data_IF_949185202684
#
_entry.id   IF_949185202684
#
_cell.length_a   1.000
_cell.length_b   1.000
_cell.length_c   1.000
_cell.angle_alpha   90.00
_cell.angle_beta   90.00
_cell.angle_gamma   90.00
#
_symmetry.space_group_name_H-M   'P 1'
#
loop_
_entity.id
_entity.type
_entity.pdbx_description
1 polymer ?
#
# COMPACT_ATOMS: atom_id res chain seq x y z
N UNK A 1 -6.01 -33.41 -0.43
CA UNK A 1 -4.85 -32.76 -1.60
C UNK A 1 -4.46 -31.11 -1.43
N UNK A 2 -6.07 -30.35 -1.67
CA UNK A 2 -6.11 -29.31 -1.94
C UNK A 2 -5.83 -27.98 -0.53
N UNK A 3 -5.89 -28.48 0.54
CA UNK A 3 -5.82 -28.03 2.02
C UNK A 3 -3.95 -28.08 1.98
N UNK A 4 -3.74 -29.06 1.42
CA UNK A 4 -2.34 -28.86 1.57
C UNK A 4 -1.13 -28.41 0.52
N UNK A 5 -1.96 -27.99 -0.70
CA UNK A 5 -1.38 -26.95 -1.56
C UNK A 5 -1.42 -25.77 -1.11
N UNK A 6 -2.48 -25.33 -0.63
CA UNK A 6 -2.66 -24.16 0.02
C UNK A 6 -2.11 -23.75 1.40
N UNK A 7 -1.75 -24.32 2.25
CA UNK A 7 -0.87 -24.48 3.11
C UNK A 7 0.55 -24.06 2.83
N UNK A 8 1.33 -25.19 1.61
CA UNK A 8 2.23 -25.36 1.22
C UNK A 8 2.81 -24.19 0.33
N UNK A 9 1.60 -23.39 -0.22
CA UNK A 9 2.15 -22.00 -0.78
C UNK A 9 2.13 -20.72 -0.01
N UNK A 10 1.66 -21.15 1.72
CA UNK A 10 1.76 -20.43 1.99
C UNK A 10 3.07 -20.51 3.40
N UNK A 11 3.37 -21.17 3.01
CA UNK A 11 4.54 -21.58 3.64
C UNK A 11 5.97 -21.20 2.58
N UNK A 12 5.91 -21.12 1.05
CA UNK A 12 6.87 -20.37 0.31
C UNK A 12 7.12 -19.12 0.48
N UNK A 13 5.65 -18.60 0.53
CA UNK A 13 5.94 -16.97 0.93
C UNK A 13 6.66 -16.50 2.08
N UNK A 14 7.15 -17.63 3.19
CA UNK A 14 7.70 -17.17 4.36
C UNK A 14 8.84 -17.01 4.13
N UNK A 15 9.30 -18.16 3.24
CA UNK A 15 10.74 -18.71 2.98
C UNK A 15 11.50 -17.94 1.94
N UNK A 16 11.19 -17.46 1.11
CA UNK A 16 11.20 -17.50 0.08
C UNK A 16 12.73 -18.21 -0.99
N UNK A 17 12.34 -19.61 -1.18
CA UNK A 17 12.84 -21.13 -1.59
C UNK A 17 12.59 -21.15 -2.34
N UNK A 18 12.59 -21.90 -3.82
CA UNK A 18 12.79 -22.82 -4.92
C UNK A 18 12.66 -23.88 -4.11
N UNK A 19 11.53 -24.83 -4.35
CA UNK A 19 11.92 -26.04 -3.97
C UNK A 19 11.05 -27.25 -5.17
N UNK A 20 11.37 -28.87 -5.13
CA UNK A 20 12.10 -29.21 -6.94
C UNK A 20 10.47 -29.63 -6.72
N UNK A 21 10.01 -30.37 -8.32
CA UNK A 21 8.99 -30.71 -9.37
C UNK A 21 8.52 -31.97 -8.47
N UNK A 22 6.94 -31.95 -7.88
CA UNK A 22 6.92 -32.89 -7.39
C UNK A 22 6.00 -34.02 -8.33
N UNK A 23 6.80 -34.90 -8.45
CA UNK A 23 6.62 -36.64 -9.09
C UNK A 23 5.73 -37.70 -8.35
N UNK A 24 4.77 -37.75 -8.55
CA UNK A 24 3.79 -38.62 -8.29
C UNK A 24 4.63 -39.59 -8.03
N UNK A 25 5.38 -40.55 -7.21
CA UNK A 25 5.83 -41.77 -7.05
C UNK A 25 4.48 -42.80 -6.77
N UNK A 26 4.12 -43.85 -7.43
CA UNK A 26 3.12 -44.67 -7.06
C UNK A 26 3.94 -45.57 -6.93
N UNK A 27 4.30 -46.46 -5.89
CA UNK A 27 4.67 -47.79 -5.26
C UNK A 27 5.61 -48.11 -5.00
N UNK A 28 6.42 -48.82 -4.09
CA UNK A 28 7.09 -49.90 -4.36
C UNK A 28 9.09 -49.65 -4.18
N UNK A 29 9.32 -50.07 -3.13
CA UNK A 29 10.68 -50.67 -2.96
C UNK A 29 11.90 -49.73 -3.90
N UNK A 30 12.65 -49.21 -3.57
CA UNK A 30 14.16 -49.26 -3.26
C UNK A 30 14.38 -47.24 -2.89
N UNK A 31 15.31 -47.44 -1.39
CA UNK A 31 16.00 -46.29 -0.87
C UNK A 31 17.01 -45.74 -1.88
N UNK A 32 16.92 -44.47 -2.24
CA UNK A 32 17.65 -43.92 -3.17
C UNK A 32 18.74 -43.15 -1.68
N UNK A 33 20.06 -43.71 -1.59
CA UNK A 33 20.73 -42.85 -1.15
C UNK A 33 21.23 -41.39 -1.53
N UNK A 34 21.45 -40.22 -0.94
CA UNK A 34 21.52 -38.99 -1.52
C UNK A 34 22.71 -38.25 -1.00
N UNK A 35 23.80 -37.52 -1.40
CA UNK A 35 24.90 -37.36 -1.07
C UNK A 35 25.11 -36.03 -0.17
N UNK A 36 25.34 -35.72 0.80
CA UNK A 36 25.73 -34.82 1.96
C UNK A 36 25.83 -33.53 1.21
N UNK A 37 25.14 -32.48 0.86
CA UNK A 37 25.10 -31.09 0.56
C UNK A 37 25.42 -29.84 1.83
N UNK A 38 26.30 -29.55 2.03
CA UNK A 38 26.78 -28.30 2.80
C UNK A 38 25.73 -26.98 2.55
N UNK A 39 24.36 -27.15 2.87
CA UNK A 39 23.76 -26.04 2.59
C UNK A 39 22.55 -26.10 3.57
N UNK A 40 22.59 -24.73 4.22
CA UNK A 40 21.16 -25.01 5.82
C UNK A 40 19.89 -24.87 5.09
N UNK A 41 19.65 -26.12 4.23
CA UNK A 41 18.19 -25.96 4.03
C UNK A 41 17.24 -27.16 4.99
N UNK A 42 16.51 -26.66 5.72
CA UNK A 42 16.12 -27.46 6.64
C UNK A 42 14.76 -28.03 5.72
N UNK A 43 15.36 -29.43 5.72
CA UNK A 43 14.29 -30.19 4.97
C UNK A 43 13.12 -31.24 5.91
N UNK A 44 12.55 -30.97 5.33
CA UNK A 44 11.03 -31.22 6.24
C UNK A 44 10.57 -32.53 5.91
N UNK A 45 10.47 -33.82 6.06
CA UNK A 45 10.64 -35.20 5.70
C UNK A 45 8.33 -35.04 6.74
N UNK A 46 7.50 -35.02 5.50
CA UNK A 46 6.21 -35.07 5.81
C UNK A 46 5.67 -36.40 5.59
N UNK A 47 5.64 -37.03 6.21
CA UNK A 47 5.03 -38.31 6.13
C UNK A 47 3.72 -38.73 6.54
N UNK A 48 2.97 -38.56 5.12
CA UNK A 48 1.33 -38.78 4.98
C UNK A 48 1.44 -40.10 4.87
N UNK A 49 0.55 -40.58 6.27
CA UNK A 49 0.25 -42.31 6.03
C UNK A 49 -1.14 -42.07 6.12
N UNK A 50 -1.72 -42.68 4.64
CA UNK A 50 -3.77 -42.43 5.00
C UNK A 50 -4.25 -42.75 6.33
N UNK A 51 -5.17 -42.11 6.13
CA UNK A 51 -6.14 -42.43 7.15
C UNK A 51 -6.46 -41.40 8.23
N UNK A 52 -7.12 -40.62 8.35
CA UNK A 52 -7.79 -39.39 9.56
C UNK A 52 -6.87 -38.46 10.10
N UNK A 53 -7.76 -37.54 9.93
CA UNK A 53 -7.49 -35.84 10.59
C UNK A 53 -6.67 -35.73 11.47
N UNK A 54 -5.66 -35.25 10.97
CA UNK A 54 -4.75 -33.94 11.62
C UNK A 54 -5.30 -32.77 11.95
N UNK A 55 -5.90 -32.29 12.44
CA UNK A 55 -6.35 -31.21 12.85
C UNK A 55 -5.21 -29.75 12.91
N UNK A 56 -5.34 -28.41 12.61
CA UNK A 56 -4.77 -27.72 12.48
C UNK A 56 -3.69 -27.18 13.71
N UNK A 57 -4.50 -27.94 15.14
CA UNK A 57 -3.63 -27.34 16.12
C UNK A 57 -2.25 -28.03 16.74
N UNK A 58 -2.32 -29.24 15.63
CA UNK A 58 -1.50 -30.17 15.93
C UNK A 58 0.09 -29.91 15.01
N UNK A 59 -0.34 -29.01 14.08
CA UNK A 59 0.40 -28.51 13.26
C UNK A 59 1.07 -27.41 13.89
N UNK A 60 0.20 -26.38 14.66
CA UNK A 60 1.05 -25.36 15.17
C UNK A 60 1.71 -25.56 16.11
N UNK A 61 1.29 -26.73 16.80
CA UNK A 61 2.71 -27.53 17.83
C UNK A 61 3.36 -27.73 17.61
N UNK A 62 3.82 -28.29 16.33
CA UNK A 62 5.11 -28.81 15.58
C UNK A 62 5.59 -27.20 15.27
N UNK A 63 5.08 -26.31 14.59
CA UNK A 63 5.98 -25.36 13.89
C UNK A 63 6.22 -24.92 14.77
N UNK A 64 5.72 -24.86 16.23
CA UNK A 64 6.28 -23.93 17.25
C UNK A 64 7.82 -24.53 17.94
N UNK A 65 7.74 -25.58 17.91
CA UNK A 65 8.68 -26.36 18.50
C UNK A 65 10.09 -26.52 17.44
N UNK A 66 9.75 -25.98 16.29
CA UNK A 66 10.77 -25.97 15.64
C UNK A 66 11.75 -24.63 14.80
N UNK A 67 11.19 -23.64 15.42
CA UNK A 67 11.45 -22.18 14.48
C UNK A 67 12.74 -21.85 15.91
N UNK A 68 13.72 -22.10 15.09
CA UNK A 68 15.14 -20.99 16.10
C UNK A 68 14.82 -20.30 16.76
N UNK A 69 14.97 -19.72 17.97
CA UNK A 69 14.83 -18.70 18.33
C UNK A 69 14.94 -17.06 18.43
N UNK A 70 16.27 -17.34 17.17
CA UNK A 70 16.72 -16.09 16.17
C UNK A 70 15.93 -15.54 15.09
N UNK A 71 14.79 -16.10 15.03
CA UNK A 71 13.59 -15.22 14.27
C UNK A 71 12.92 -14.71 15.38
N UNK A 72 12.59 -14.99 16.22
CA UNK A 72 12.20 -13.90 17.35
C UNK A 72 12.67 -12.27 17.45
N UNK A 73 12.08 -11.34 16.60
CA UNK A 73 13.01 -10.20 17.19
C UNK A 73 13.11 -9.36 16.01
N UNK A 74 12.55 -8.21 15.23
CA UNK A 74 12.88 -6.95 15.30
C UNK A 74 12.25 -5.97 14.51
N UNK A 75 11.14 -5.00 15.79
CA UNK A 75 10.61 -3.76 15.53
C UNK A 75 9.64 -3.46 17.17
N UNK A 76 10.70 -3.29 18.11
CA UNK A 76 9.96 -2.95 19.19
C UNK A 76 10.24 -1.32 19.16
N UNK A 77 9.58 -0.47 18.53
CA UNK A 77 8.73 1.09 18.70
C UNK A 77 7.92 0.32 19.39
N UNK A 78 7.50 0.96 20.74
CA UNK A 78 6.68 0.10 21.68
C UNK A 78 5.80 1.23 21.58
N UNK A 79 4.41 0.72 20.78
CA UNK A 79 3.81 1.87 20.47
C UNK A 79 2.68 2.07 21.84
N UNK A 80 2.11 3.48 22.13
CA UNK A 80 1.24 3.47 22.70
C UNK A 80 -0.22 2.88 22.85
N UNK A 81 -0.36 1.74 22.65
CA UNK A 81 -1.36 1.21 22.56
C UNK A 81 -2.09 1.65 23.43
N UNK A 82 -3.82 2.26 23.04
CA UNK A 82 -4.49 2.64 23.89
C UNK A 82 -5.93 1.61 24.31
N UNK A 83 -6.17 1.14 25.69
CA UNK A 83 -6.83 0.31 25.70
C UNK A 83 -8.08 0.91 26.00
N UNK A 84 -9.43 -0.23 25.25
CA UNK A 84 -10.75 0.59 25.70
C UNK A 84 -11.25 -0.74 26.45
N UNK A 85 -12.31 0.07 27.41
CA UNK A 85 -12.76 -1.12 28.37
C UNK A 85 -14.61 -1.39 27.49
N UNK A 86 -14.54 -2.21 27.43
CA UNK A 86 -16.25 -2.96 27.15
C UNK A 86 -17.14 -2.22 27.61
N UNK A 87 -18.18 -1.87 27.31
CA UNK A 87 -19.44 -1.10 28.00
C UNK A 87 -20.52 -1.76 27.61
N UNK A 88 -21.71 -1.71 28.37
CA UNK A 88 -23.31 -2.21 28.02
C UNK A 88 -23.45 -2.13 26.75
N UNK A 89 -24.27 -2.69 25.97
CA UNK A 89 -24.64 -2.24 24.29
C UNK A 89 -23.87 -2.07 23.35
N UNK A 90 -22.22 -2.05 23.69
CA UNK A 90 -21.47 -1.94 22.57
C UNK A 90 -21.06 -3.24 22.21
N UNK A 91 -20.30 -2.86 20.38
CA UNK A 91 -19.92 -3.65 19.54
C UNK A 91 -18.80 -3.36 19.11
N UNK A 92 -17.82 -4.44 18.47
CA UNK A 92 -16.30 -3.91 18.16
C UNK A 92 -16.25 -2.61 16.85
N UNK A 93 -17.39 -2.92 16.32
CA UNK A 93 -18.05 -1.57 15.34
C UNK A 93 -18.70 -0.05 15.75
N UNK A 94 -19.22 -0.54 17.21
CA UNK A 94 -19.60 0.84 18.25
C UNK A 94 -18.38 1.43 18.67
N UNK A 95 -17.29 0.34 19.07
CA UNK A 95 -16.49 0.89 19.41
C UNK A 95 -15.03 1.94 18.65
N UNK A 96 -15.37 1.35 17.36
CA UNK A 96 -14.21 2.05 16.34
C UNK A 96 -15.45 3.19 16.18
N UNK A 97 -16.30 3.49 16.04
CA UNK A 97 -17.27 4.46 15.59
C UNK A 97 -16.33 5.62 16.95
N UNK A 98 -16.24 5.33 17.90
CA UNK A 98 -15.27 6.25 19.14
C UNK A 98 -13.88 6.28 18.70
N UNK A 99 -13.54 5.95 17.77
CA UNK A 99 -12.15 6.23 17.85
C UNK A 99 -12.05 6.88 16.85
N UNK A 100 -11.17 8.21 16.18
CA UNK A 100 -10.93 9.00 14.89
C UNK A 100 -10.13 7.99 14.09
N UNK A 101 -10.68 7.61 12.84
CA UNK A 101 -9.48 7.38 12.14
C UNK A 101 -9.00 5.59 12.45
N UNK A 102 -10.30 5.27 12.71
CA UNK A 102 -10.53 3.30 13.36
C UNK A 102 -11.42 2.99 12.80
N UNK A 103 -10.86 1.73 12.14
CA UNK A 103 -12.17 0.52 10.96
C UNK A 103 -12.10 -0.52 12.48
N UNK A 104 -13.44 -0.92 12.08
CA UNK A 104 -13.05 -2.50 12.36
C UNK A 104 -12.23 -3.13 12.32
N UNK A 105 -11.75 -3.45 11.39
CA UNK A 105 -10.94 -4.98 10.56
C UNK A 105 -9.76 -4.42 11.69
N UNK A 106 -8.96 -3.10 11.47
CA UNK A 106 -7.86 -2.61 12.25
C UNK A 106 -8.00 -3.01 13.47
N UNK A 107 -9.59 -2.95 14.79
CA UNK A 107 -9.56 -3.41 15.65
C UNK A 107 -9.84 -4.88 15.65
N UNK A 108 -10.45 -5.59 15.09
CA UNK A 108 -10.01 -6.86 14.76
C UNK A 108 -8.65 -7.62 14.60
N UNK A 109 -7.98 -7.17 13.73
CA UNK A 109 -6.88 -7.40 13.62
C UNK A 109 -5.52 -7.55 14.88
N UNK A 110 -6.20 -6.39 15.41
CA UNK A 110 -5.10 -5.48 17.09
C UNK A 110 -5.53 -6.57 18.02
N UNK A 111 -7.15 -7.49 17.96
CA UNK A 111 -6.87 -8.16 19.03
C UNK A 111 -7.74 -10.05 18.35
N UNK A 112 -6.63 -10.46 18.10
CA UNK A 112 -6.98 -11.75 16.83
C UNK A 112 -7.46 -12.88 18.17
N UNK A 113 -7.22 -12.97 19.50
CA UNK A 113 -7.98 -13.65 20.81
C UNK A 113 -9.74 -13.43 20.82
N UNK A 114 -10.14 -12.27 20.30
CA UNK A 114 -11.56 -11.64 20.94
C UNK A 114 -11.82 -12.10 19.66
N UNK A 115 -13.81 -12.66 20.25
CA UNK A 115 -14.84 -13.56 19.26
C UNK A 115 -15.53 -11.60 19.34
N UNK A 116 -15.59 -11.08 18.05
CA UNK A 116 -16.46 -10.15 17.86
C UNK A 116 -17.79 -9.96 17.96
N UNK A 117 -18.40 -11.46 17.61
CA UNK A 117 -19.84 -12.00 18.03
C UNK A 117 -20.07 -11.71 20.28
N UNK A 118 -19.09 -12.07 20.68
CA UNK A 118 -19.43 -12.59 21.92
C UNK A 118 -18.50 -11.41 23.56
N UNK A 119 -18.43 -10.52 22.97
CA UNK A 119 -18.31 -9.26 23.44
C UNK A 119 -18.52 -8.96 25.28
N UNK A 120 -17.35 -9.21 25.81
CA UNK A 120 -18.01 -9.27 27.27
C UNK A 120 -18.28 -7.98 28.21
N UNK A 121 -18.85 -7.36 28.85
CA UNK A 121 -18.43 -6.02 29.31
C UNK A 121 -17.75 -5.91 30.43
N UNK A 122 -16.72 -4.83 30.44
CA UNK A 122 -15.36 -5.23 31.00
C UNK A 122 -14.08 -5.90 30.40
N UNK A 123 -14.23 -6.45 29.37
CA UNK A 123 -13.01 -7.09 28.44
C UNK A 123 -12.52 -5.67 27.80
N UNK A 124 -11.15 -6.54 27.68
CA UNK A 124 -10.28 -5.27 27.41
C UNK A 124 -9.92 -5.00 25.64
N UNK A 125 -10.36 -4.38 24.57
CA UNK A 125 -9.84 -4.20 23.51
C UNK A 125 -9.35 -3.22 23.66
N UNK A 126 -7.92 -3.93 22.86
CA UNK A 126 -6.47 -3.15 22.02
C UNK A 126 -7.30 -2.36 21.18
N UNK A 127 -6.88 -0.91 21.04
CA UNK A 127 -6.93 -0.10 19.99
C UNK A 127 -5.95 0.52 19.45
N UNK A 128 -5.36 0.08 18.72
CA UNK A 128 -4.60 0.04 17.42
C UNK A 128 -4.50 1.69 17.21
N UNK A 129 -3.55 1.91 17.10
CA UNK A 129 -3.12 3.64 16.56
C UNK A 129 -3.59 3.68 15.34
N UNK A 130 -4.40 4.54 14.78
CA UNK A 130 -4.86 4.17 13.03
C UNK A 130 -3.64 4.62 12.37
N UNK A 131 -3.32 2.98 11.17
CA UNK A 131 -2.01 2.66 10.97
C UNK A 131 -1.62 4.19 10.36
N UNK A 132 -0.84 4.66 10.30
CA UNK A 132 0.31 5.29 10.02
C UNK A 132 0.48 4.99 8.62
N UNK A 133 -0.55 5.56 7.51
CA UNK A 133 -0.73 5.84 5.95
C UNK A 133 0.32 6.32 5.99
N UNK A 134 1.43 5.52 5.31
CA UNK A 134 2.83 5.39 4.35
C UNK A 134 3.44 6.62 5.28
N UNK A 135 3.25 7.38 6.08
CA UNK A 135 3.73 8.80 7.09
C UNK A 135 4.88 8.57 7.46
N UNK A 136 5.60 7.29 6.97
CA UNK A 136 7.56 7.31 7.42
C UNK A 136 7.98 6.19 6.01
N UNK A 137 7.25 6.99 4.73
CA UNK A 137 8.55 7.43 3.47
C UNK A 137 9.15 8.44 4.31
N UNK A 138 9.88 8.66 4.72
CA UNK A 138 10.75 9.22 5.87
C UNK A 138 10.81 10.23 4.70
N UNK A 139 10.00 11.33 4.26
CA UNK A 139 10.86 12.59 3.62
C UNK A 139 11.65 13.40 4.13
N UNK A 140 12.89 13.11 4.37
CA UNK A 140 14.00 13.50 5.26
C UNK A 140 13.92 14.64 4.66
N UNK A 141 13.57 15.86 5.25
CA UNK A 141 14.08 17.21 5.53
C UNK A 141 15.55 17.56 4.31
N UNK A 142 16.20 17.18 4.94
CA UNK A 142 17.98 16.63 4.43
C UNK A 142 18.08 16.10 3.28
N UNK A 143 17.20 15.06 2.69
CA UNK A 143 17.24 14.92 1.58
C UNK A 143 16.74 15.80 0.04
N UNK A 144 16.11 17.15 0.48
CA UNK A 144 15.52 17.53 -0.03
C UNK A 144 16.16 17.46 -1.65
N UNK A 145 18.02 18.06 -1.82
CA UNK A 145 18.31 18.39 -2.76
C UNK A 145 18.50 16.87 -3.83
N UNK A 146 19.06 15.99 -2.45
CA UNK A 146 19.07 14.56 -3.53
C UNK A 146 17.72 14.47 -4.49
N UNK A 147 16.29 14.32 -3.31
CA UNK A 147 15.35 14.25 -4.00
C UNK A 147 15.00 15.01 -5.59
N UNK A 148 15.27 16.19 -5.47
CA UNK A 148 15.69 17.51 -6.59
C UNK A 148 16.73 16.95 -7.60
N UNK A 149 17.69 16.48 -7.67
CA UNK A 149 18.60 16.04 -8.32
C UNK A 149 18.13 14.62 -8.79
N UNK A 150 17.44 13.34 -8.26
CA UNK A 150 17.31 12.99 -8.79
C UNK A 150 16.07 12.28 -9.79
N UNK A 151 15.07 13.14 -9.19
CA UNK A 151 14.32 13.79 -10.24
C UNK A 151 14.71 14.33 -11.67
N UNK A 152 15.12 15.81 -11.39
CA UNK A 152 16.29 16.11 -12.73
C UNK A 152 16.90 15.21 -13.44
N UNK A 153 17.31 13.74 -12.87
CA UNK A 153 17.84 12.81 -13.85
C UNK A 153 17.03 11.80 -14.73
N UNK A 154 15.76 11.83 -13.95
CA UNK A 154 14.63 11.09 -14.57
C UNK A 154 13.97 12.46 -15.77
N UNK A 155 13.84 13.41 -15.36
CA UNK A 155 13.47 14.30 -16.72
C UNK A 155 14.21 14.37 -17.85
N UNK A 156 15.53 14.64 -17.35
CA UNK A 156 16.34 14.63 -18.49
C UNK A 156 16.49 13.22 -19.09
N UNK A 157 16.41 12.23 -18.60
CA UNK A 157 16.49 10.53 -19.41
C UNK A 157 14.78 10.90 -20.43
N UNK A 158 14.28 11.54 -19.52
CA UNK A 158 12.51 11.75 -20.67
C UNK A 158 12.96 12.47 -21.81
N UNK A 159 13.94 13.27 -21.79
CA UNK A 159 14.34 14.55 -23.05
C UNK A 159 14.02 16.11 -22.60
N UNK A 160 13.80 16.13 -21.13
CA UNK A 160 13.67 17.41 -20.67
C UNK A 160 14.63 18.04 -20.69
N UNK A 161 14.87 19.49 -21.40
CA UNK A 161 15.94 20.19 -21.70
C UNK A 161 15.88 21.76 -21.03
N UNK A 162 14.70 21.89 -21.42
CA UNK A 162 14.44 23.32 -20.77
C UNK A 162 14.98 23.69 -19.04
N UNK A 163 15.64 24.40 -18.99
CA UNK A 163 16.39 25.13 -17.57
C UNK A 163 15.25 25.14 -16.73
N UNK A 164 14.53 26.16 -17.32
CA UNK A 164 13.24 26.77 -16.17
C UNK A 164 12.74 25.48 -15.66
N UNK A 165 11.97 24.31 -16.32
CA UNK A 165 11.18 23.34 -16.38
C UNK A 165 12.18 22.51 -15.21
N UNK A 166 13.27 22.38 -15.58
CA UNK A 166 14.25 21.37 -14.74
C UNK A 166 14.89 21.81 -13.60
N UNK A 167 14.46 23.04 -12.95
CA UNK A 167 14.45 24.03 -11.70
C UNK A 167 12.96 23.81 -11.18
N UNK A 168 12.48 24.32 -12.05
CA UNK A 168 10.66 24.31 -11.02
C UNK A 168 9.90 23.46 -11.09
N UNK A 169 9.40 22.25 -11.87
CA UNK A 169 9.30 20.91 -11.69
C UNK A 169 9.54 19.96 -10.06
N UNK A 170 11.07 20.03 -10.40
CA UNK A 170 11.35 19.29 -8.90
C UNK A 170 11.40 19.60 -7.64
N UNK A 171 11.32 21.21 -7.63
CA UNK A 171 11.11 21.92 -6.58
C UNK A 171 9.48 21.48 -6.03
N UNK A 172 8.59 22.28 -6.94
CA UNK A 172 7.10 21.83 -6.90
C UNK A 172 6.55 20.30 -6.48
N UNK A 173 7.07 19.47 -6.86
CA UNK A 173 7.44 17.91 -6.70
C UNK A 173 7.36 17.66 -4.86
N UNK A 174 8.77 18.26 -4.96
CA UNK A 174 9.23 18.10 -3.38
C UNK A 174 8.46 18.39 -2.19
N UNK A 175 8.25 19.81 -2.72
CA UNK A 175 7.54 20.75 -1.76
C UNK A 175 6.01 20.11 -1.94
N UNK A 176 4.93 19.81 -2.51
CA UNK A 176 3.64 19.03 -2.71
C UNK A 176 3.88 17.75 -1.98
N UNK A 177 4.49 16.97 -2.40
CA UNK A 177 4.41 15.70 -1.98
C UNK A 177 5.38 15.59 -0.12
N UNK A 178 6.38 16.61 -0.15
CA UNK A 178 5.97 16.74 1.41
C UNK A 178 5.07 17.43 1.98
N UNK A 179 4.35 18.22 1.74
CA UNK A 179 3.10 18.67 2.07
C UNK A 179 1.95 18.04 2.57
N UNK A 180 2.26 16.90 1.40
CA UNK A 180 1.01 15.56 1.63
C UNK A 180 1.74 14.04 1.94
N UNK A 181 3.21 14.07 2.59
CA UNK A 181 3.49 13.15 3.04
C UNK A 181 3.91 11.76 2.55
N UNK A 182 4.30 11.95 1.45
CA UNK A 182 4.53 10.58 0.09
C UNK A 182 5.54 11.32 -0.47
N UNK A 183 5.98 10.16 -1.01
CA UNK A 183 7.66 9.88 -1.58
C UNK A 183 7.35 10.97 -3.07
N UNK A 184 8.37 11.56 -3.28
CA UNK A 184 8.40 12.98 -4.27
C UNK A 184 8.84 11.75 -5.50
N UNK A 185 9.62 11.10 -5.06
CA UNK A 185 9.95 9.85 -6.26
C UNK A 185 8.91 9.10 -6.81
N UNK A 186 7.83 8.61 -6.22
CA UNK A 186 6.47 8.67 -6.50
C UNK A 186 5.90 9.18 -7.58
N UNK A 187 5.72 10.89 -6.84
CA UNK A 187 5.07 11.76 -7.31
C UNK A 187 5.67 11.97 -8.69
N UNK A 188 7.02 11.83 -8.91
CA UNK A 188 7.61 12.34 -9.80
C UNK A 188 7.55 11.11 -11.51
N UNK A 189 7.42 9.79 -10.66
CA UNK A 189 6.88 8.33 -11.44
C UNK A 189 5.15 8.66 -12.23
N UNK A 190 4.39 9.12 -11.71
CA UNK A 190 2.96 9.69 -11.86
C UNK A 190 2.93 10.63 -12.73
N UNK A 191 3.74 11.67 -12.65
CA UNK A 191 3.89 12.75 -13.30
C UNK A 191 4.66 12.06 -14.40
N UNK A 192 5.32 11.41 -15.14
CA UNK A 192 6.19 10.67 -16.11
C UNK A 192 5.24 10.46 -16.39
N UNK A 193 4.76 8.99 -16.12
CA UNK A 193 3.30 8.04 -17.08
C UNK A 193 2.25 8.96 -17.39
N UNK A 194 2.01 10.38 -16.87
CA UNK A 194 0.67 11.23 -17.32
C UNK A 194 0.76 11.92 -17.99
N UNK A 195 2.61 12.46 -18.43
CA UNK A 195 2.50 14.03 -19.25
C UNK A 195 4.39 13.67 -20.11
N UNK A 196 5.03 12.82 -19.69
CA UNK A 196 6.41 12.93 -19.82
C UNK A 196 6.93 13.88 -19.46
N UNK A 197 6.35 14.78 -17.51
CA UNK A 197 6.74 15.94 -17.17
C UNK A 197 6.37 17.30 -18.05
N UNK A 198 5.85 16.68 -19.29
CA UNK A 198 5.44 17.98 -20.24
C UNK A 198 4.25 18.63 -20.44
N UNK A 199 4.13 19.20 -18.88
CA UNK A 199 2.86 19.59 -18.37
C UNK A 199 2.45 21.09 -19.16
N UNK A 200 3.36 22.08 -19.08
CA UNK A 200 3.50 23.30 -20.14
C UNK A 200 2.77 22.67 -21.50
N UNK A 201 3.24 21.71 -22.03
CA UNK A 201 2.70 21.36 -23.69
C UNK A 201 1.04 22.09 -23.69
N UNK A 202 0.94 22.18 -25.09
CA UNK A 202 -0.34 22.35 -25.50
C UNK A 202 -1.06 20.61 -26.04
N UNK A 203 0.23 19.18 -25.49
CA UNK A 203 0.02 18.24 -26.15
C UNK A 203 -0.22 17.58 -25.57
N UNK A 204 -1.24 17.70 -24.48
CA UNK A 204 -2.00 16.53 -23.13
C UNK A 204 -2.78 15.63 -24.12
N UNK A 205 -1.90 14.80 -23.62
CA UNK A 205 -2.86 13.30 -24.65
C UNK A 205 -3.41 12.56 -23.43
N UNK A 206 -5.19 13.59 -24.08
CA UNK A 206 -6.13 12.64 -23.30
C UNK A 206 -7.29 13.42 -23.49
N UNK A 207 -8.61 12.63 -24.09
CA UNK A 207 -9.58 13.33 -23.92
C UNK A 207 -10.62 13.87 -22.89
N UNK A 208 -10.19 13.51 -21.39
CA UNK A 208 -10.53 13.87 -20.78
C UNK A 208 -9.59 14.17 -19.59
N UNK A 209 -8.88 13.78 -19.63
CA UNK A 209 -7.90 14.35 -18.35
C UNK A 209 -7.29 16.22 -18.45
N UNK A 210 -6.94 16.84 -17.18
CA UNK A 210 -6.32 17.75 -16.95
C UNK A 210 -5.38 17.75 -16.27
N UNK A 211 -3.96 18.80 -16.69
CA UNK A 211 -2.84 19.05 -16.22
C UNK A 211 -2.05 17.60 -16.20
N UNK A 212 -0.50 17.63 -15.28
CA UNK A 212 0.42 16.98 -15.18
C UNK A 212 -0.17 16.13 -14.58
N UNK A 213 -1.11 15.63 -13.57
CA UNK A 213 -1.64 14.72 -13.13
C UNK A 213 -2.51 13.93 -13.89
N UNK A 214 -3.17 14.49 -14.66
CA UNK A 214 -4.31 14.36 -15.81
C UNK A 214 -5.73 13.47 -15.00
N UNK A 215 -6.12 14.96 -13.99
CA UNK A 215 -7.08 14.82 -12.80
C UNK A 215 -8.58 15.09 -14.07
N UNK A 216 -9.52 14.16 -13.18
CA UNK A 216 -10.95 14.49 -14.86
C UNK A 216 -12.09 14.33 -13.59
N UNK A 217 -12.70 14.92 -14.16
CA UNK A 217 -13.97 15.14 -13.29
C UNK A 217 -14.77 14.18 -12.64
N UNK A 218 -14.44 12.74 -12.46
CA UNK A 218 -14.83 11.89 -12.34
C UNK A 218 -14.02 11.38 -11.48
N UNK A 219 -12.78 11.29 -11.39
CA UNK A 219 -11.64 11.26 -10.25
C UNK A 219 -11.92 12.16 -9.03
N UNK A 220 -12.48 13.92 -9.63
CA UNK A 220 -12.75 14.67 -8.36
C UNK A 220 -14.23 13.80 -7.82
N UNK A 221 -15.12 13.46 -8.50
CA UNK A 221 -16.45 13.35 -7.82
C UNK A 221 -16.23 11.64 -6.88
N UNK A 222 -15.43 10.83 -7.23
CA UNK A 222 -14.51 10.01 -6.20
C UNK A 222 -14.15 10.37 -5.19
N UNK A 223 -13.45 11.32 -5.10
CA UNK A 223 -12.55 12.30 -4.16
C UNK A 223 -13.82 12.83 -3.07
N UNK A 224 -14.45 13.33 -3.67
CA UNK A 224 -15.60 13.78 -2.49
C UNK A 224 -16.00 12.95 -1.83
N UNK A 225 -16.67 11.93 -2.44
CA UNK A 225 -16.71 10.80 -1.93
C UNK A 225 -15.98 9.83 -0.96
N UNK A 226 -15.05 9.65 -0.89
CA UNK A 226 -14.14 9.48 -0.36
C UNK A 226 -13.27 10.36 1.02
N UNK A 227 -14.17 11.48 0.70
CA UNK A 227 -13.59 12.28 1.70
C UNK A 227 -14.67 12.20 3.12
N UNK A 228 -15.50 11.40 2.78
CA UNK A 228 -16.02 11.34 4.63
C UNK A 228 -16.07 9.87 4.93
N UNK A 229 -15.12 9.15 4.27
CA UNK A 229 -14.90 8.15 4.79
C UNK A 229 -13.62 7.60 5.73
N UNK A 230 -14.19 6.93 6.99
CA UNK A 230 -12.85 7.08 8.04
C UNK A 230 -11.77 6.52 7.52
N UNK A 231 -11.62 6.33 6.89
CA UNK A 231 -10.28 5.22 6.11
C UNK A 231 -9.85 6.56 5.59
N UNK A 232 -10.25 7.37 5.14
CA UNK A 232 -9.42 8.08 4.01
C UNK A 232 -9.21 9.63 5.12
N UNK A 233 -7.37 9.67 5.06
CA UNK A 233 -6.72 10.44 6.11
C UNK A 233 -5.64 11.03 5.83
N UNK A 234 -5.15 10.62 4.72
CA UNK A 234 -4.12 11.41 4.50
C UNK A 234 -3.80 12.38 3.49
N UNK A 235 -4.81 12.93 2.48
CA UNK A 235 -5.32 14.11 1.84
C UNK A 235 -6.68 14.50 2.63
N UNK A 236 -7.13 14.20 3.81
CA UNK A 236 -8.17 14.99 4.57
C UNK A 236 -7.96 16.17 4.56
N UNK A 237 -7.05 16.88 5.82
CA UNK A 237 -6.97 18.37 5.74
C UNK A 237 -7.00 18.93 4.51
N UNK A 238 -6.12 19.15 3.67
CA UNK A 238 -6.01 19.49 2.49
C UNK A 238 -7.21 19.89 1.90
N UNK A 239 -7.85 18.49 1.33
CA UNK A 239 -8.83 18.56 0.52
C UNK A 239 -10.07 19.69 1.36
N UNK A 240 -10.51 19.61 2.76
CA UNK A 240 -11.09 20.24 3.37
C UNK A 240 -10.71 22.07 3.10
N UNK A 241 -9.51 21.97 2.80
CA UNK A 241 -8.81 23.64 2.67
C UNK A 241 -9.26 23.91 1.46
N UNK A 242 -8.90 22.95 0.32
CA UNK A 242 -9.57 22.73 -0.67
C UNK A 242 -11.00 23.59 -1.13
N UNK A 243 -12.02 22.56 -0.37
CA UNK A 243 -13.42 22.28 -0.38
C UNK A 243 -14.12 24.22 0.18
N UNK A 244 -13.34 24.55 0.82
CA UNK A 244 -13.59 25.98 1.81
C UNK A 244 -13.51 27.33 0.24
N UNK A 245 -12.85 26.69 -0.61
CA UNK A 245 -12.36 27.53 -1.85
C UNK A 245 -13.47 27.03 -2.59
N UNK A 246 -13.86 25.49 -2.82
CA UNK A 246 -14.56 24.72 -3.85
C UNK A 246 -15.60 23.77 -3.37
N UNK A 247 -16.91 24.55 -2.99
CA UNK A 247 -17.59 23.26 -2.55
C UNK A 247 -17.96 22.57 -2.96
N UNK A 248 -17.99 22.38 -4.10
CA UNK A 248 -18.49 21.72 -4.97
C UNK A 248 -17.94 20.83 -5.79
N UNK A 249 -17.81 19.23 -6.41
CA UNK A 249 -17.00 18.77 -7.35
C UNK A 249 -17.08 19.82 -8.77
N UNK A 250 -18.49 20.22 -9.29
CA UNK A 250 -18.44 21.09 -9.95
C UNK A 250 -17.13 22.38 -10.09
N UNK A 251 -17.98 22.90 -9.13
CA UNK A 251 -16.81 24.27 -9.17
C UNK A 251 -15.44 23.76 -8.87
N UNK A 252 -14.92 22.75 -8.40
CA UNK A 252 -13.34 22.58 -8.31
C UNK A 252 -13.12 21.90 -9.96
N UNK A 253 -13.66 21.17 -10.48
CA UNK A 253 -13.74 20.87 -11.97
C UNK A 253 -13.23 21.96 -12.77
N UNK A 254 -14.57 23.06 -12.53
CA UNK A 254 -14.25 24.33 -13.50
C UNK A 254 -13.17 24.95 -12.92
N UNK A 255 -12.70 24.72 -11.91
CA UNK A 255 -11.41 25.40 -11.86
C UNK A 255 -10.11 24.81 -12.12
N UNK A 256 -10.29 23.32 -12.15
CA UNK A 256 -9.04 22.62 -13.08
C UNK A 256 -9.02 23.12 -14.23
N UNK A 257 -10.29 22.88 -14.98
CA UNK A 257 -10.21 23.78 -16.80
C UNK A 257 -10.00 24.36 -16.84
N UNK A 258 -10.36 25.95 -15.94
CA UNK A 258 -9.78 27.33 -16.24
C UNK A 258 -8.59 27.59 -16.23
N UNK A 259 -8.68 27.15 -14.43
CA UNK A 259 -7.32 28.46 -14.58
C UNK A 259 -5.68 28.12 -14.87
N UNK A 260 -6.43 26.30 -15.49
CA UNK A 260 -4.46 25.27 -16.13
C UNK A 260 -3.49 25.53 -14.78
N UNK A 261 -3.89 25.55 -13.56
CA UNK A 261 -2.99 25.82 -12.13
C UNK A 261 -2.44 24.63 -11.86
N UNK A 262 -1.06 24.60 -12.25
CA UNK A 262 -0.43 23.62 -12.33
C UNK A 262 0.07 23.02 -10.48
N UNK A 263 -0.08 23.70 -9.78
CA UNK A 263 0.02 23.64 -8.10
C UNK A 263 -1.37 22.81 -7.74
N UNK A 264 -2.46 23.20 -7.99
CA UNK A 264 -3.85 22.75 -7.63
C UNK A 264 -3.58 21.43 -8.49
N UNK A 265 -3.27 21.00 -9.79
CA UNK A 265 -3.77 19.96 -10.46
C UNK A 265 -3.03 18.81 -10.16
N UNK A 266 -1.27 19.03 -9.66
CA UNK A 266 -0.62 18.31 -8.57
C UNK A 266 -1.15 18.17 -7.51
N UNK A 267 -1.37 18.81 -6.70
CA UNK A 267 -2.17 19.01 -5.24
C UNK A 267 -3.31 17.89 -5.29
N UNK A 268 -4.53 18.18 -6.41
CA UNK A 268 -5.43 17.33 -6.05
C UNK A 268 -5.35 15.82 -6.89
N UNK A 269 -4.04 15.39 -7.69
CA UNK A 269 -3.64 14.19 -8.25
C UNK A 269 -2.96 13.24 -7.43
N UNK A 270 -2.17 13.25 -6.64
CA UNK A 270 -1.80 13.48 -5.19
C UNK A 270 -2.95 13.15 -4.39
N UNK A 271 -3.62 13.85 -3.90
CA UNK A 271 -4.89 13.41 -2.66
C UNK A 271 -5.55 12.42 -3.38
N UNK A 272 -6.08 12.30 -5.03
CA UNK A 272 -6.75 11.46 -5.27
C UNK A 272 -5.78 9.89 -4.81
N UNK A 273 -4.83 10.06 -5.80
CA UNK A 273 -3.85 8.73 -5.16
C UNK A 273 -3.69 8.32 -3.91
N UNK A 274 -3.39 9.32 -3.61
CA UNK A 274 -3.55 9.12 -2.02
C UNK A 274 -5.04 7.83 -1.25
N UNK A 275 -6.17 8.49 -1.28
CA UNK A 275 -7.74 8.14 -1.56
C UNK A 275 -6.93 6.82 -2.02
N UNK A 276 -6.53 6.22 -3.39
CA UNK A 276 -6.84 4.85 -3.67
C UNK A 276 -5.93 4.29 -2.72
N UNK A 277 -4.73 4.44 -2.39
CA UNK A 277 -3.86 4.05 -1.68
C UNK A 277 -4.19 3.64 -0.36
N UNK A 278 -5.10 4.98 0.29
CA UNK A 278 -5.98 4.31 1.77
C UNK A 278 -7.04 2.98 1.46
N UNK A 279 -7.41 3.47 0.20
CA UNK A 279 -8.71 2.50 -0.05
C UNK A 279 -8.18 0.81 -0.52
N UNK A 280 -6.86 0.85 -0.87
CA UNK A 280 -6.43 -0.61 -0.75
C UNK A 280 -5.51 -1.08 0.62
N UNK A 281 -4.94 0.02 1.71
CA UNK A 281 -4.64 -0.26 3.07
C UNK A 281 -5.73 -0.76 3.76
N UNK A 282 -6.99 -0.57 3.56
CA UNK A 282 -8.80 -0.84 4.05
C UNK A 282 -8.83 -1.97 3.57
N UNK A 283 -8.65 -2.43 2.42
CA UNK A 283 -9.67 -3.27 1.93
C UNK A 283 -8.68 -4.71 1.33
N UNK A 284 -7.11 -4.35 1.48
CA UNK A 284 -6.33 -5.34 1.71
C UNK A 284 -4.90 -5.04 2.45
N UNK A 285 -5.37 -4.92 3.52
CA UNK A 285 -4.30 -5.22 4.92
C UNK A 285 -2.92 -6.15 4.86
N UNK A 286 -3.24 -7.21 4.28
CA UNK A 286 -2.32 -8.24 4.17
C UNK A 286 -1.64 -8.58 2.86
N UNK A 287 -1.45 -7.48 2.50
CA UNK A 287 -0.65 -6.84 1.00
C UNK A 287 0.88 -6.82 1.31
N UNK A 288 1.66 -6.44 1.08
CA UNK A 288 2.83 -5.82 0.77
C UNK A 288 2.66 -4.52 0.32
N UNK A 289 3.48 -3.72 0.85
CA UNK A 289 3.14 -2.16 0.18
C UNK A 289 3.21 -2.15 -0.88
N UNK A 290 4.32 -2.80 -2.02
CA UNK A 290 4.49 -2.64 -3.31
C UNK A 290 3.10 -3.05 -4.10
N UNK A 291 2.81 -4.16 -3.72
CA UNK A 291 1.34 -4.83 -3.84
C UNK A 291 0.23 -3.94 -4.24
N UNK A 292 0.05 -3.01 -2.98
CA UNK A 292 -1.07 -1.63 -2.25
C UNK A 292 -0.40 -0.53 -3.52
N UNK A 293 1.00 -0.16 -3.24
CA UNK A 293 1.29 1.12 -4.38
C UNK A 293 0.54 0.82 -5.55
N UNK A 294 1.04 -0.62 -6.17
CA UNK A 294 0.14 -1.14 -7.45
C UNK A 294 -0.81 -0.74 -7.68
N UNK A 295 -1.69 -1.30 -6.91
CA UNK A 295 -2.99 -1.37 -7.22
C UNK A 295 -3.45 -0.17 -6.93
N UNK A 296 -3.30 0.81 -6.12
CA UNK A 296 -3.52 2.17 -6.17
C UNK A 296 -3.55 2.75 -7.46
N UNK A 297 -2.32 2.72 -7.92
CA UNK A 297 -1.53 3.26 -9.31
C UNK A 297 -2.69 2.66 -10.29
N UNK A 298 -2.99 1.56 -10.10
CA UNK A 298 -3.74 0.58 -11.20
C UNK A 298 -5.12 1.22 -11.10
N UNK A 299 -5.72 1.81 -9.94
CA UNK A 299 -6.85 2.24 -9.81
C UNK A 299 -6.99 3.80 -10.22
N UNK A 300 -5.71 4.29 -10.04
CA UNK A 300 -5.79 5.85 -10.28
C UNK A 300 -5.83 6.40 -11.90
N UNK A 301 -5.14 5.17 -12.71
CA UNK A 301 -5.58 5.38 -13.84
C UNK A 301 -7.12 5.16 -14.44
N UNK A 302 -7.46 4.47 -13.93
CA UNK A 302 -8.88 3.83 -13.99
C UNK A 302 -9.50 3.11 -15.56
N UNK A 303 -8.40 3.23 -16.56
CA UNK A 303 -8.62 2.78 -17.98
C UNK A 303 -8.68 1.28 -17.60
N UNK A 304 -9.61 0.75 -18.31
CA UNK A 304 -9.91 -0.99 -17.92
C UNK A 304 -9.26 -1.63 -18.81
N UNK A 305 -8.35 -1.13 -20.02
CA UNK A 305 -7.76 -1.96 -20.94
C UNK A 305 -5.81 -2.31 -20.91
N UNK A 306 -5.82 -1.56 -20.13
CA UNK A 306 -4.48 -1.06 -19.68
C UNK A 306 -4.22 -0.49 -17.77
N UNK A 307 -4.88 -1.42 -16.89
CA UNK A 307 -5.00 -1.06 -15.68
C UNK A 307 -3.16 -1.65 -15.19
N UNK A 308 -2.96 -2.90 -15.80
CA UNK A 308 -1.69 -3.82 -14.85
C UNK A 308 -0.53 -3.03 -15.48
N UNK A 309 -0.04 -2.71 -16.92
CA UNK A 309 1.16 -1.87 -17.37
C UNK A 309 1.26 -1.04 -16.42
N UNK A 310 0.39 -0.04 -16.50
CA UNK A 310 0.76 1.21 -15.70
C UNK A 310 0.83 1.09 -14.70
N UNK A 311 0.63 0.71 -13.51
CA UNK A 311 1.33 0.68 -12.02
C UNK A 311 2.35 -0.58 -11.95
N UNK A 312 3.06 -1.42 -12.60
CA UNK A 312 3.85 -2.07 -13.32
C UNK A 312 4.87 -0.76 -13.50
N UNK A 313 4.78 -0.43 -14.32
CA UNK A 313 5.96 0.51 -15.12
C UNK A 313 6.32 1.96 -14.03
N UNK A 314 5.65 2.38 -13.16
CA UNK A 314 5.48 3.36 -12.33
C UNK A 314 6.18 2.74 -11.06
N UNK A 315 5.83 1.63 -10.72
CA UNK A 315 6.36 0.81 -9.57
C UNK A 315 7.91 0.43 -9.88
N UNK A 316 8.19 -0.04 -10.98
CA UNK A 316 9.39 -0.36 -11.19
C UNK A 316 10.51 1.05 -11.12
N UNK A 317 9.93 2.26 -12.25
CA UNK A 317 10.85 3.32 -12.17
C UNK A 317 11.24 3.91 -10.63
N UNK A 318 10.21 4.15 -9.76
CA UNK A 318 9.97 4.32 -8.07
C UNK A 318 11.29 3.11 -7.62
N UNK A 319 11.16 1.96 -7.61
CA UNK A 319 11.98 1.05 -7.14
C UNK A 319 13.40 0.86 -7.68
N UNK A 320 13.51 1.80 -8.81
CA UNK A 320 14.77 2.43 -9.56
C UNK A 320 15.17 3.41 -8.96
N UNK A 321 14.77 4.45 -8.39
CA UNK A 321 14.99 5.76 -8.26
C UNK A 321 14.65 6.25 -6.40
N UNK A 322 13.70 5.51 -5.61
CA UNK A 322 13.88 5.74 -4.30
C UNK A 322 15.01 6.02 -3.30
N UNK A 323 15.00 6.81 -2.59
CA UNK A 323 16.01 7.15 -1.86
C UNK A 323 15.67 6.05 -0.35
N UNK A 324 17.49 5.68 -0.11
CA UNK A 324 17.30 5.08 0.85
C UNK A 324 17.16 5.35 2.44
#
# INVERSE_FOLDING_TARGET
MENLKVFLSSLFKITNSPFPKVEENKGDEEKPVIPESKDNNVVIDVVVNDSSELGYESLSGIISKKIPEEFKNNDTEKSKAQIHTVKSGESLAKIAEKYDGITLQEIIKANPNIDANKLKIGQKINIPEPQKIYSDMKVDSAKTEEYKATIVKMMKKKGVSDPAQLKELPEMIVRKAKELKIDPILVAGIIDQECDYRYKSNKIYGVNGKGMMQVTSISIQDLYAYSSQRWFRGGKEKLDEIKKKYPTPQKLWEAVCSKRDPELNMELGIIIYKGKLELENYRHPELSDNAKIKNALVNYNGHPQYKKAYGEKIIANYNNNKLS
#
